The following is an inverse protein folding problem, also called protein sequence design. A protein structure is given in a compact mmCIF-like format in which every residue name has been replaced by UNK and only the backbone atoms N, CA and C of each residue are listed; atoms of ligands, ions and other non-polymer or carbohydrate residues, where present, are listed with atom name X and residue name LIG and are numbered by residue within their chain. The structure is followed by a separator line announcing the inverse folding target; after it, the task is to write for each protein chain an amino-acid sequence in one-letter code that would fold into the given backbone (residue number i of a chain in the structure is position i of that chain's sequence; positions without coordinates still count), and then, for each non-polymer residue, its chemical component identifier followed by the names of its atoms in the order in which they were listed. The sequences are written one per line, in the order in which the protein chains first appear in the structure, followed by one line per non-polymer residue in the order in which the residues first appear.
data_IF_651320356144
#
_entry.id   IF_651320356144
#
_cell.length_a   1.000
_cell.length_b   1.000
_cell.length_c   1.000
_cell.angle_alpha   90.00
_cell.angle_beta   90.00
_cell.angle_gamma   90.00
#
_symmetry.space_group_name_H-M   'P 1'
#
loop_
_entity.id
_entity.type
_entity.pdbx_description
1 polymer ?
#
# COMPACT_ATOMS: atom_id res chain seq x y z
N UNK A 1 20.57 19.37 56.45
CA UNK A 1 20.26 18.74 54.79
C UNK A 1 19.01 17.87 55.01
N UNK A 2 17.95 19.14 54.30
CA UNK A 2 16.28 18.92 53.76
C UNK A 2 16.60 17.67 52.80
N UNK A 3 16.13 15.96 53.16
CA UNK A 3 16.59 15.41 51.93
C UNK A 3 14.92 15.85 51.58
N UNK A 4 14.73 15.62 50.38
CA UNK A 4 13.31 16.24 49.88
C UNK A 4 12.77 14.70 49.80
N UNK A 5 11.38 14.38 49.87
CA UNK A 5 10.52 13.02 49.68
C UNK A 5 10.45 13.05 48.22
N UNK A 6 11.09 11.90 47.72
CA UNK A 6 10.70 11.61 46.27
C UNK A 6 9.25 11.64 45.91
N UNK A 7 8.80 12.48 44.93
CA UNK A 7 7.11 11.62 44.87
C UNK A 7 7.30 10.24 43.78
N UNK A 8 6.35 9.29 44.28
CA UNK A 8 6.24 8.06 43.20
C UNK A 8 4.69 8.06 42.53
N UNK A 9 4.58 7.99 41.47
CA UNK A 9 3.67 7.99 40.47
C UNK A 9 3.58 6.85 39.45
N UNK A 10 2.54 6.26 39.46
CA UNK A 10 1.88 5.08 38.38
C UNK A 10 2.04 5.78 36.86
N UNK A 11 2.75 4.71 36.75
CA UNK A 11 2.66 5.05 34.90
C UNK A 11 1.48 4.23 34.28
N UNK A 12 0.67 5.40 33.37
CA UNK A 12 -1.09 4.75 32.93
C UNK A 12 -0.73 3.75 31.71
N UNK A 13 0.04 3.23 31.56
CA UNK A 13 0.38 1.96 30.36
C UNK A 13 1.12 0.84 31.08
N UNK A 14 1.88 0.62 32.03
CA UNK A 14 1.96 -0.43 32.62
C UNK A 14 1.95 -0.62 33.69
N UNK A 15 1.05 0.27 34.78
CA UNK A 15 0.46 0.21 35.75
C UNK A 15 1.59 0.16 37.10
N UNK A 16 2.95 0.49 36.91
CA UNK A 16 4.16 0.43 37.64
C UNK A 16 3.96 1.53 38.58
N UNK A 17 4.73 1.68 39.45
CA UNK A 17 4.86 2.77 40.32
C UNK A 17 6.34 2.90 40.18
N UNK A 18 6.98 4.16 40.02
CA UNK A 18 8.24 4.96 39.30
C UNK A 18 8.39 6.21 40.11
N UNK A 19 9.58 7.11 40.12
CA UNK A 19 9.84 8.30 40.59
C UNK A 19 8.93 8.95 39.38
N UNK A 20 8.76 10.08 40.13
CA UNK A 20 7.80 11.09 39.21
C UNK A 20 9.36 11.77 37.87
N UNK A 21 10.66 11.67 38.47
CA UNK A 21 11.87 11.87 37.67
C UNK A 21 11.80 10.77 36.52
N UNK A 22 11.33 9.76 36.45
CA UNK A 22 10.92 8.42 35.44
C UNK A 22 10.30 8.72 34.30
N UNK A 23 9.37 9.33 34.98
CA UNK A 23 8.21 9.60 33.92
C UNK A 23 8.14 11.06 33.42
N UNK A 24 7.51 10.97 32.27
CA UNK A 24 7.08 11.94 31.31
C UNK A 24 5.21 12.19 31.18
N UNK A 25 5.21 13.78 30.94
CA UNK A 25 3.64 13.89 30.81
C UNK A 25 4.04 13.98 28.92
N UNK A 26 3.71 12.98 27.80
CA UNK A 26 3.79 13.23 26.75
C UNK A 26 2.02 13.89 26.11
N UNK A 27 1.93 14.31 27.09
CA UNK A 27 0.52 15.35 26.53
C UNK A 27 -0.64 15.49 27.55
N UNK A 28 -1.37 16.56 27.26
CA UNK A 28 -2.21 17.45 27.87
C UNK A 28 -3.01 16.50 29.01
N UNK A 29 -3.07 15.48 29.11
CA UNK A 29 -4.19 14.94 29.97
C UNK A 29 -3.75 15.15 31.41
N UNK A 30 -4.98 15.06 32.23
CA UNK A 30 -4.72 15.71 33.76
C UNK A 30 -4.70 14.19 34.86
N UNK A 31 -4.29 14.73 35.75
CA UNK A 31 -4.18 13.36 37.35
C UNK A 31 -3.29 12.69 36.98
N UNK A 32 -3.50 11.27 37.49
CA UNK A 32 -2.53 10.13 37.19
C UNK A 32 -2.17 10.01 35.69
N UNK A 33 -3.41 9.96 35.01
CA UNK A 33 -3.29 9.35 33.80
C UNK A 33 -2.19 10.64 32.74
N UNK A 34 -1.34 11.39 33.12
CA UNK A 34 -0.73 12.05 32.36
C UNK A 34 0.58 11.73 32.81
N UNK A 35 1.18 10.75 33.33
CA UNK A 35 2.20 10.30 33.77
C UNK A 35 2.64 8.67 32.75
N UNK A 36 3.38 8.59 32.11
CA UNK A 36 4.17 7.77 31.39
C UNK A 36 5.18 7.25 31.45
N UNK A 37 6.37 6.31 31.16
CA UNK A 37 7.45 5.97 31.20
C UNK A 37 7.22 5.92 29.67
N UNK A 38 8.68 6.92 28.98
CA UNK A 38 9.04 7.27 27.71
C UNK A 38 9.03 5.98 26.87
N UNK A 39 9.57 4.69 27.64
CA UNK A 39 9.53 3.43 26.93
C UNK A 39 8.02 2.90 26.68
N UNK A 40 7.15 3.16 27.57
CA UNK A 40 5.73 2.83 27.35
C UNK A 40 5.18 3.30 26.49
N UNK A 41 4.94 4.81 26.23
CA UNK A 41 4.45 5.93 25.08
C UNK A 41 4.91 5.14 23.92
N UNK A 42 6.39 5.22 23.63
CA UNK A 42 6.77 5.06 22.22
C UNK A 42 5.95 3.22 21.93
N UNK A 43 5.88 2.53 22.96
CA UNK A 43 5.54 0.86 22.74
C UNK A 43 4.35 0.83 22.13
N UNK A 44 3.23 1.73 22.92
CA UNK A 44 2.23 2.22 22.80
C UNK A 44 1.42 2.83 21.20
N UNK A 45 3.06 3.55 21.07
CA UNK A 45 2.96 4.32 19.47
C UNK A 45 3.06 3.18 18.63
N UNK A 46 3.97 2.38 18.58
CA UNK A 46 4.17 1.38 17.55
C UNK A 46 3.41 0.36 17.30
N UNK A 47 2.62 0.19 18.50
CA UNK A 47 1.42 -1.20 18.50
C UNK A 47 0.25 -0.46 17.57
N UNK A 48 -0.07 1.21 18.49
CA UNK A 48 -1.31 2.17 17.17
C UNK A 48 -1.23 2.41 16.44
N UNK A 49 0.26 2.27 15.95
CA UNK A 49 0.16 3.08 14.74
C UNK A 49 0.31 4.42 14.65
N UNK A 50 0.15 4.94 16.01
CA UNK A 50 0.03 6.79 15.94
C UNK A 50 0.72 7.21 16.70
N UNK A 51 0.57 8.29 16.63
CA UNK A 51 1.31 9.17 17.69
C UNK A 51 0.87 10.45 18.78
N UNK A 52 -1.09 10.02 18.40
CA UNK A 52 -2.21 11.00 18.90
C UNK A 52 -2.36 10.48 20.30
N UNK A 53 -2.86 11.15 21.16
CA UNK A 53 -3.10 10.45 22.44
C UNK A 53 -4.30 10.04 22.58
N UNK A 54 -5.27 8.73 22.82
CA UNK A 54 -6.57 8.50 22.88
C UNK A 54 -7.51 9.11 23.81
N UNK A 55 -7.05 9.88 24.72
CA UNK A 55 -7.97 10.46 25.72
C UNK A 55 -8.32 11.75 25.63
N UNK A 56 -6.64 12.67 25.46
CA UNK A 56 -6.67 14.05 25.06
C UNK A 56 -6.96 14.52 23.57
N UNK A 57 -6.66 13.75 22.76
CA UNK A 57 -6.51 13.64 21.36
C UNK A 57 -5.45 15.08 20.63
N UNK A 58 -4.71 14.70 21.58
CA UNK A 58 -2.84 15.89 21.26
C UNK A 58 -1.87 14.68 21.13
N UNK A 59 -1.16 15.48 19.87
CA UNK A 59 -0.11 14.98 19.58
C UNK A 59 1.22 14.90 20.48
N UNK A 60 1.73 13.31 20.93
CA UNK A 60 2.43 13.45 21.47
C UNK A 60 3.72 14.24 21.49
N UNK A 61 4.68 14.67 22.57
CA UNK A 61 5.94 15.36 22.67
C UNK A 61 6.71 15.31 23.82
N UNK A 62 7.97 15.03 23.74
CA UNK A 62 8.97 15.68 22.15
C UNK A 62 9.07 14.12 21.38
N UNK A 63 8.58 13.82 20.33
CA UNK A 63 9.96 13.37 19.66
C UNK A 63 9.24 11.45 19.15
N UNK A 64 8.05 11.05 19.88
CA UNK A 64 7.28 10.49 19.76
C UNK A 64 7.17 9.86 18.04
N UNK A 65 7.54 8.85 17.47
CA UNK A 65 7.51 8.04 16.75
C UNK A 65 6.06 7.10 16.52
N UNK A 66 5.77 6.64 15.41
CA UNK A 66 5.27 5.54 15.00
C UNK A 66 5.26 4.71 13.52
N UNK A 67 5.47 3.65 13.59
CA UNK A 67 6.16 2.90 12.39
C UNK A 67 4.93 3.13 11.35
N UNK A 68 5.58 3.51 9.94
CA UNK A 68 4.58 3.64 9.17
C UNK A 68 3.59 2.41 9.09
N UNK A 69 2.34 2.81 8.36
CA UNK A 69 1.55 1.33 8.06
C UNK A 69 1.93 0.88 7.05
N UNK A 70 2.54 -0.62 8.08
CA UNK A 70 2.58 -1.69 6.92
C UNK A 70 1.72 -1.75 6.30
N UNK A 71 1.48 -0.96 4.82
CA UNK A 71 0.29 -1.75 3.97
C UNK A 71 0.76 -2.80 3.71
N UNK A 72 -0.16 -3.52 4.08
CA UNK A 72 -0.59 -4.83 4.39
C UNK A 72 -0.64 -5.77 2.91
N UNK A 73 1.04 -6.42 2.98
CA UNK A 73 1.41 -6.60 2.20
C UNK A 73 1.41 -8.18 2.22
N UNK A 74 -0.25 -8.76 2.84
CA UNK A 74 -1.22 -9.54 2.84
C UNK A 74 -2.10 -9.62 1.56
N UNK A 75 -2.50 -9.04 0.90
CA UNK A 75 -3.20 -8.59 -0.49
C UNK A 75 -2.66 -8.61 -2.10
N UNK A 76 -1.39 -9.32 -2.10
CA UNK A 76 -0.81 -9.45 -3.41
C UNK A 76 -1.75 -10.75 -4.14
N UNK A 77 -2.43 -10.88 -4.36
CA UNK A 77 -3.02 -12.39 -4.97
C UNK A 77 -1.82 -13.17 -6.04
N UNK A 78 -1.69 -13.58 -5.34
CA UNK A 78 -0.25 -14.58 -6.71
C UNK A 78 -0.67 -14.99 -7.67
N UNK A 79 -1.73 -14.62 -8.44
CA UNK A 79 -2.14 -14.13 -9.76
C UNK A 79 -1.35 -13.51 -10.45
N UNK A 80 -1.23 -11.96 -10.48
CA UNK A 80 -0.52 -10.91 -10.59
C UNK A 80 0.55 -11.45 -11.76
N UNK A 81 1.45 -12.39 -11.60
CA UNK A 81 2.73 -13.08 -11.86
C UNK A 81 1.83 -14.58 -13.19
N UNK A 82 0.76 -14.98 -12.51
CA UNK A 82 0.19 -15.78 -13.60
C UNK A 82 -0.56 -14.81 -14.87
N UNK A 83 -1.41 -14.14 -14.87
CA UNK A 83 -1.69 -13.33 -15.99
C UNK A 83 -0.50 -12.77 -17.15
N UNK A 84 0.42 -12.12 -15.88
CA UNK A 84 1.40 -12.18 -17.35
C UNK A 84 2.29 -13.00 -17.80
N UNK A 85 2.29 -14.69 -17.14
CA UNK A 85 2.65 -15.59 -18.11
C UNK A 85 1.65 -16.35 -18.89
N UNK A 86 0.12 -16.32 -18.77
CA UNK A 86 -0.67 -16.22 -19.22
C UNK A 86 -0.59 -16.02 -20.59
N UNK A 87 -0.40 -14.26 -20.67
CA UNK A 87 -0.33 -13.16 -21.85
C UNK A 87 0.62 -13.63 -22.48
N UNK A 88 1.73 -14.11 -22.25
CA UNK A 88 3.13 -14.42 -23.49
C UNK A 88 2.74 -15.20 -23.91
N UNK A 89 1.72 -16.70 -23.04
CA UNK A 89 1.57 -17.97 -23.93
C UNK A 89 0.62 -17.39 -24.74
N UNK A 90 -0.42 -16.82 -24.61
CA UNK A 90 -1.38 -16.71 -26.10
C UNK A 90 -1.00 -15.75 -26.69
N UNK A 91 -0.19 -14.53 -26.47
CA UNK A 91 0.85 -14.32 -27.82
C UNK A 91 1.39 -14.87 -28.60
N UNK A 92 2.38 -15.96 -27.75
CA UNK A 92 2.77 -16.63 -29.23
C UNK A 92 2.36 -17.30 -29.77
N UNK A 93 0.84 -18.29 -29.16
CA UNK A 93 -0.12 -19.27 -30.08
C UNK A 93 -0.55 -18.47 -31.22
N UNK A 94 -0.96 -17.18 -30.95
CA UNK A 94 -1.32 -16.93 -32.34
C UNK A 94 -0.11 -16.10 -33.40
N UNK A 95 1.17 -16.04 -32.66
CA UNK A 95 2.22 -16.56 -33.49
C UNK A 95 2.13 -17.18 -34.22
N UNK A 96 2.83 -18.45 -33.97
CA UNK A 96 2.68 -19.58 -34.52
C UNK A 96 2.05 -20.58 -35.02
N UNK A 97 0.51 -19.64 -36.00
CA UNK A 97 -0.14 -19.98 -36.83
C UNK A 97 -0.01 -19.27 -37.67
N UNK A 98 0.48 -18.34 -38.20
CA UNK A 98 1.24 -17.07 -39.08
C UNK A 98 2.60 -17.48 -39.97
N UNK A 99 3.61 -18.64 -39.54
CA UNK A 99 4.56 -18.73 -40.58
C UNK A 99 5.03 -20.18 -40.23
N UNK A 100 4.64 -20.51 -41.29
CA UNK A 100 5.46 -21.38 -41.96
C UNK A 100 4.90 -21.95 -43.66
N UNK A 101 5.53 -22.16 -44.55
CA UNK A 101 5.13 -21.44 -45.84
C UNK A 101 5.26 -22.66 -46.52
N UNK A 102 4.04 -23.12 -47.69
CA UNK A 102 4.07 -24.04 -49.06
C UNK A 102 3.57 -23.25 -50.22
N UNK A 103 4.04 -23.17 -51.12
CA UNK A 103 3.36 -23.41 -52.59
C UNK A 103 2.17 -23.83 -52.82
N UNK A 104 1.08 -22.86 -53.57
CA UNK A 104 0.70 -22.97 -54.87
C UNK A 104 -0.55 -22.04 -54.58
N UNK A 105 -0.65 -21.68 -56.21
CA UNK A 105 -1.52 -21.28 -56.70
C UNK A 105 -2.38 -19.31 -55.66
N UNK A 106 -1.12 -18.38 -56.77
CA UNK A 106 -2.21 -17.38 -56.80
C UNK A 106 -1.37 -15.94 -57.97
N UNK A 107 -1.03 -16.89 -58.84
CA UNK A 107 -1.10 -16.49 -60.15
C UNK A 107 -2.93 -16.01 -61.07
N UNK A 108 -3.31 -14.87 -60.99
CA UNK A 108 -4.56 -14.89 -61.57
C UNK A 108 -5.63 -14.87 -60.62
N UNK A 109 -5.84 -13.83 -60.15
CA UNK A 109 -6.66 -12.65 -61.22
C UNK A 109 -7.12 -11.21 -60.88
N UNK A 110 -6.39 -10.81 -60.49
CA UNK A 110 -6.61 -9.28 -60.65
C UNK A 110 -7.48 -8.56 -61.92
N UNK A 111 -8.73 -9.42 -62.23
CA UNK A 111 -8.98 -8.98 -63.05
C UNK A 111 -10.74 -8.67 -62.89
N UNK A 112 -11.05 -8.15 -62.22
CA UNK A 112 -12.62 -8.42 -62.18
C UNK A 112 -13.14 -6.72 -61.51
N UNK A 113 -12.96 -6.33 -60.84
CA UNK A 113 -12.99 -4.80 -60.26
C UNK A 113 -12.65 -3.70 -60.80
N UNK A 114 -12.03 -3.50 -61.97
CA UNK A 114 -12.68 -2.42 -62.43
C UNK A 114 -13.84 -2.24 -63.66
N UNK A 115 -13.89 -2.93 -63.57
CA UNK A 115 -15.65 -2.82 -64.24
C UNK A 115 -16.78 -3.02 -64.06
N UNK A 116 -16.98 -2.82 -62.65
CA UNK A 116 -17.91 -2.66 -62.01
C UNK A 116 -18.47 -1.17 -62.17
N UNK A 117 -17.67 -0.21 -62.69
CA UNK A 117 -17.62 1.42 -62.26
C UNK A 117 -18.40 2.27 -63.60
N UNK A 118 -18.37 1.37 -64.78
CA UNK A 118 -18.80 2.02 -66.20
C UNK A 118 -20.30 1.68 -66.76
N UNK A 119 -20.70 1.27 -66.00
CA UNK A 119 -22.43 0.69 -66.29
C UNK A 119 -23.37 1.06 -65.44
N UNK A 120 -22.94 2.76 -65.07
CA UNK A 120 -24.28 3.71 -64.71
C UNK A 120 -23.78 5.04 -65.79
N UNK A 121 -23.12 5.52 -66.66
CA UNK A 121 -23.21 6.64 -67.62
C UNK A 121 -23.34 6.41 -68.57
N UNK A 122 -24.08 4.75 -69.10
CA UNK A 122 -24.27 4.74 -70.63
C UNK A 122 -25.63 3.56 -70.88
N UNK A 123 -26.75 4.43 -70.67
CA UNK A 123 -28.22 4.27 -70.95
C UNK A 123 -28.91 5.22 -71.56
N UNK A 124 -29.14 5.07 -73.14
CA UNK A 124 -29.30 5.89 -73.63
C UNK A 124 -31.07 6.66 -73.20
#
# INVERSE_FOLDING_TARGET
MCSTPRKMVECRICQDEDEDSNMETPCSCCGSLKYAHRRCVQRWCNEKGNTICEICHQQFTPGYTAPPPLYQIRRIPVNLSICYRESSNRTQHRRHQEESPNVSFAAEAELSSEQAQQHINNVP
#
